data_IF_263683129089
#
_entry.id   IF_263683129089
#
_cell.length_a   1.000
_cell.length_b   1.000
_cell.length_c   1.000
_cell.angle_alpha   90.00
_cell.angle_beta   90.00
_cell.angle_gamma   90.00
#
_symmetry.space_group_name_H-M   'P 1'
#
loop_
_entity.id
_entity.type
_entity.pdbx_description
1 polymer ?
#
# COMPACT_ATOMS: atom_id res chain seq x y z
N UNK A 1 -7.22 -3.03 -1.52
CA UNK A 1 -7.54 -1.98 -1.12
C UNK A 1 -7.27 -0.39 -0.77
N UNK A 2 -5.88 -0.27 -1.34
CA UNK A 2 -5.36 1.12 -1.52
C UNK A 2 -6.25 2.02 -2.32
N UNK A 3 -6.08 1.22 -3.80
CA UNK A 3 -6.63 2.10 -4.83
C UNK A 3 -9.17 2.85 -4.90
N UNK A 4 -9.51 1.95 -3.72
CA UNK A 4 -10.19 2.07 -2.92
C UNK A 4 -10.39 3.07 -2.44
N UNK A 5 -9.32 3.53 -1.43
CA UNK A 5 -9.68 4.68 -1.01
C UNK A 5 -8.84 6.62 -1.18
N UNK A 6 -8.58 5.66 -3.01
CA UNK A 6 -7.91 7.14 -3.85
C UNK A 6 -9.27 7.60 -4.59
N UNK A 7 -9.64 6.15 -5.37
CA UNK A 7 -10.81 6.32 -6.39
C UNK A 7 -12.16 6.34 -6.23
N UNK A 8 -12.76 6.03 -5.06
CA UNK A 8 -13.88 5.88 -4.42
C UNK A 8 -14.05 7.08 -3.53
N UNK A 9 -14.86 7.45 -3.12
CA UNK A 9 -15.59 8.58 -1.99
C UNK A 9 -15.62 8.10 -0.65
N UNK A 10 -14.74 7.38 -0.54
CA UNK A 10 -15.09 6.79 0.94
C UNK A 10 -15.73 7.70 2.14
N UNK A 11 -14.51 8.76 2.41
CA UNK A 11 -14.72 10.03 3.25
C UNK A 11 -16.55 10.76 3.09
N UNK A 12 -16.90 10.49 1.92
CA UNK A 12 -17.79 11.01 1.76
C UNK A 12 -18.96 10.41 2.30
N UNK A 13 -19.15 9.23 2.38
CA UNK A 13 -19.65 8.10 3.28
C UNK A 13 -20.14 8.12 5.13
N UNK A 14 -18.60 8.95 5.46
CA UNK A 14 -18.18 9.10 6.79
C UNK A 14 -18.70 10.45 6.69
N UNK A 15 -19.25 11.23 6.18
CA UNK A 15 -19.94 12.75 6.74
C UNK A 15 -18.96 13.90 6.58
N UNK A 16 -17.78 13.56 5.29
CA UNK A 16 -16.92 14.37 4.83
C UNK A 16 -17.46 15.26 3.92
N UNK A 17 -17.63 16.33 3.97
CA UNK A 17 -18.28 17.05 2.63
C UNK A 17 -17.41 17.59 1.90
N UNK A 18 -15.87 17.78 1.99
CA UNK A 18 -15.06 18.71 1.76
C UNK A 18 -14.67 18.51 0.41
N UNK A 19 -14.28 19.73 -0.14
CA UNK A 19 -13.55 19.54 -1.25
C UNK A 19 -12.06 18.77 -1.40
N UNK A 20 -11.98 17.70 -1.39
CA UNK A 20 -10.75 16.70 -1.24
C UNK A 20 -9.30 17.36 -2.40
N UNK A 21 -8.37 17.99 -2.04
CA UNK A 21 -7.27 18.05 -2.03
C UNK A 21 -6.55 17.58 -2.43
N UNK A 22 -5.82 16.13 -3.70
CA UNK A 22 -5.08 15.53 -3.85
C UNK A 22 -3.71 15.77 -4.24
N UNK A 23 -3.10 15.71 -3.08
CA UNK A 23 -1.75 16.21 -3.55
C UNK A 23 -0.73 14.91 -4.30
N UNK A 24 0.62 15.43 -4.96
CA UNK A 24 0.76 14.81 -5.93
C UNK A 24 1.57 13.60 -5.01
N UNK A 25 2.00 13.32 -3.73
CA UNK A 25 2.90 12.42 -3.09
C UNK A 25 1.84 11.15 -2.55
N UNK A 26 0.05 11.66 -2.44
CA UNK A 26 -0.85 10.61 -2.33
C UNK A 26 -0.35 9.64 -3.70
N UNK A 27 -1.08 10.19 -5.07
CA UNK A 27 -0.59 9.68 -6.11
C UNK A 27 0.32 8.61 -6.14
N UNK A 28 2.07 9.20 -5.80
CA UNK A 28 3.29 8.10 -5.81
C UNK A 28 2.79 7.21 -4.72
N UNK A 29 2.42 7.49 -3.57
CA UNK A 29 2.54 6.68 -2.38
C UNK A 29 1.38 5.13 -3.16
N UNK A 30 -0.04 5.79 -3.89
CA UNK A 30 -0.50 4.58 -4.42
C UNK A 30 0.02 3.94 -5.20
N UNK A 31 1.03 4.40 -6.49
CA UNK A 31 1.58 3.54 -7.24
C UNK A 31 2.42 2.47 -6.33
N UNK A 32 3.24 3.16 -5.18
CA UNK A 32 4.58 2.77 -4.57
C UNK A 32 3.68 1.10 -3.75
N UNK A 33 2.78 1.84 -3.10
CA UNK A 33 1.88 0.39 -2.46
C UNK A 33 0.89 -0.72 -3.52
N UNK A 34 1.00 0.02 -4.62
CA UNK A 34 0.20 -1.38 -6.14
C UNK A 34 1.36 -2.12 -6.39
N UNK A 35 2.77 -1.30 -6.56
CA UNK A 35 4.14 -1.96 -7.03
C UNK A 35 4.72 -3.15 -5.94
N UNK A 36 4.77 -2.51 -4.85
CA UNK A 36 5.53 -3.38 -3.52
C UNK A 36 4.43 -4.64 -3.34
N UNK A 37 3.15 -4.81 -3.74
CA UNK A 37 2.39 -5.67 -3.47
C UNK A 37 2.17 -6.46 -4.88
N UNK A 38 2.47 -6.03 -5.88
CA UNK A 38 2.39 -6.93 -6.65
C UNK A 38 3.48 -7.56 -7.25
N UNK A 39 4.83 -6.96 -6.62
CA UNK A 39 6.12 -7.54 -7.02
C UNK A 39 5.74 -8.81 -6.19
N UNK A 40 5.14 -8.25 -4.54
CA UNK A 40 5.55 -9.92 -3.16
C UNK A 40 4.34 -11.02 -4.52
N UNK A 41 3.73 -10.48 -4.89
CA UNK A 41 2.64 -11.41 -5.43
C UNK A 41 3.17 -12.37 -6.67
N UNK A 42 4.29 -11.45 -6.94
CA UNK A 42 4.76 -12.56 -8.43
C UNK A 42 5.77 -13.31 -8.11
N UNK A 43 6.76 -12.40 -6.64
CA UNK A 43 7.90 -13.44 -6.09
C UNK A 43 7.06 -14.84 -5.62
N UNK A 44 6.22 -15.03 -5.12
CA UNK A 44 5.21 -15.99 -4.87
C UNK A 44 4.98 -17.05 -5.29
N UNK A 45 4.81 -16.43 -6.90
CA UNK A 45 4.67 -17.20 -7.89
C UNK A 45 5.66 -17.68 -8.68
N UNK A 46 7.10 -17.29 -9.10
CA UNK A 46 7.94 -17.03 -9.72
C UNK A 46 9.27 -17.76 -8.94
N UNK A 47 9.44 -16.93 -7.84
CA UNK A 47 10.72 -17.68 -7.26
C UNK A 47 10.50 -18.36 -6.02
N UNK A 48 9.28 -18.11 -5.17
CA UNK A 48 9.06 -19.31 -4.03
C UNK A 48 8.34 -20.88 -4.53
N UNK A 49 9.61 -21.29 -4.34
CA UNK A 49 8.95 -22.89 -4.65
C UNK A 49 8.94 -23.27 -3.18
N UNK A 50 7.73 -23.59 -2.97
CA UNK A 50 7.17 -24.29 -1.68
C UNK A 50 7.26 -25.93 -2.11
N UNK A 51 7.65 -26.33 -0.87
CA UNK A 51 8.10 -27.60 -0.31
C UNK A 51 6.86 -28.14 0.05
N UNK A 52 5.96 -27.47 0.83
CA UNK A 52 4.64 -28.21 0.76
C UNK A 52 3.51 -28.01 0.22
N UNK A 53 2.61 -28.93 -0.56
CA UNK A 53 1.54 -28.56 -1.05
C UNK A 53 0.70 -27.78 -0.85
N UNK A 54 -0.01 -27.87 0.61
CA UNK A 54 -0.97 -26.98 1.00
C UNK A 54 -0.92 -26.41 2.69
N UNK A 55 -0.71 -25.21 2.53
CA UNK A 55 -1.15 -24.48 3.91
C UNK A 55 -2.12 -24.53 4.42
N UNK A 56 -2.55 -24.34 5.54
CA UNK A 56 -3.86 -24.77 6.48
C UNK A 56 -4.92 -22.89 5.72
N UNK A 57 -5.64 -23.30 5.54
CA UNK A 57 -6.57 -22.22 5.05
C UNK A 57 -6.68 -21.02 5.76
N UNK A 58 -6.84 -21.33 7.25
CA UNK A 58 -7.22 -20.80 8.44
C UNK A 58 -5.55 -19.36 8.71
N UNK A 59 -4.67 -19.82 7.67
CA UNK A 59 -2.84 -18.74 7.75
C UNK A 59 -3.44 -17.88 6.86
N UNK A 60 -3.52 -18.40 5.62
CA UNK A 60 -3.92 -17.47 4.46
C UNK A 60 -4.45 -15.75 5.02
N UNK A 61 -5.94 -16.65 5.47
CA UNK A 61 -6.77 -16.33 6.06
C UNK A 61 -6.38 -14.58 6.79
N UNK A 62 -5.99 -15.33 7.89
CA UNK A 62 -4.98 -14.08 8.89
C UNK A 62 -4.01 -13.33 8.43
N UNK A 63 -3.05 -13.82 7.13
CA UNK A 63 -2.68 -13.11 6.94
C UNK A 63 -2.81 -12.09 5.89
N UNK A 64 -3.94 -12.20 5.01
CA UNK A 64 -4.60 -11.59 4.00
C UNK A 64 -5.51 -10.54 5.22
N UNK A 65 -6.19 -10.70 6.14
CA UNK A 65 -6.73 -10.16 7.32
C UNK A 65 -5.62 -8.67 7.49
N UNK A 66 -3.84 -9.61 8.03
CA UNK A 66 -3.47 -8.40 8.70
C UNK A 66 -2.71 -7.30 7.47
N UNK A 67 -2.71 -8.07 6.43
CA UNK A 67 -2.17 -7.18 5.28
C UNK A 67 -3.13 -6.09 4.99
N UNK A 68 -4.72 -6.66 4.85
CA UNK A 68 -5.73 -5.61 3.90
C UNK A 68 -5.95 -4.65 5.39
N UNK A 69 -5.83 -5.09 6.82
CA UNK A 69 -6.24 -4.21 7.91
C UNK A 69 -5.08 -2.75 7.57
N UNK A 70 -3.63 -3.55 7.73
CA UNK A 70 -2.70 -2.38 7.67
C UNK A 70 -2.98 -1.57 6.75
N UNK A 71 -3.06 -2.19 4.93
CA UNK A 71 -2.86 -1.24 4.15
C UNK A 71 -4.18 -0.81 4.29
N UNK A 72 -5.60 -0.80 4.52
CA UNK A 72 -6.61 0.14 5.01
C UNK A 72 -6.11 1.41 6.04
N UNK A 73 -5.44 1.09 6.98
CA UNK A 73 -4.89 1.77 8.27
C UNK A 73 -4.06 2.76 7.49
N UNK A 74 -3.38 2.88 6.64
CA UNK A 74 -2.68 3.30 5.80
C UNK A 74 -2.89 4.24 4.61
N UNK A 75 -3.85 3.60 4.01
CA UNK A 75 -4.62 4.60 3.27
C UNK A 75 -5.71 5.45 3.46
N UNK A 76 -6.06 5.13 4.67
CA UNK A 76 -7.25 5.61 5.02
C UNK A 76 -6.49 6.90 5.85
N UNK A 77 -5.25 7.36 6.81
CA UNK A 77 -4.60 8.62 6.89
C UNK A 77 -4.14 8.93 5.67
N UNK A 78 -3.41 8.53 4.73
CA UNK A 78 -2.48 9.04 3.70
C UNK A 78 -3.78 10.26 2.55
N UNK A 79 -4.72 8.76 2.25
CA UNK A 79 -5.94 10.20 1.73
C UNK A 79 -6.86 10.90 2.58
N UNK A 80 -6.72 11.06 3.80
CA UNK A 80 -7.64 11.57 4.73
C UNK A 80 -7.59 12.95 4.41
N UNK A 81 -8.98 14.09 4.13
CA UNK A 81 -9.11 15.19 3.95
C UNK A 81 -8.11 16.37 4.41
N UNK A 82 -7.81 16.17 5.73
CA UNK A 82 -6.68 16.66 6.71
C UNK A 82 -5.49 16.61 6.31
N UNK A 83 -5.10 16.19 5.36
CA UNK A 83 -3.85 15.44 5.34
C UNK A 83 -3.08 16.45 5.08
N UNK A 84 -1.86 16.76 5.42
CA UNK A 84 -0.75 17.97 5.44
C UNK A 84 0.10 16.94 4.25
N UNK A 85 0.61 17.44 3.50
CA UNK A 85 1.64 16.66 2.71
C UNK A 85 2.97 17.37 3.59
N UNK A 86 3.95 16.06 4.15
CA UNK A 86 5.77 16.23 4.17
C UNK A 86 6.15 17.45 2.92
N UNK A 87 7.09 18.65 3.60
CA UNK A 87 8.16 19.25 3.00
C UNK A 87 8.50 17.95 1.50
N UNK A 88 8.74 18.60 0.62
CA UNK A 88 9.08 17.82 -0.91
C UNK A 88 10.26 17.16 -0.82
N UNK A 89 11.75 17.38 0.07
CA UNK A 89 13.06 17.08 0.04
C UNK A 89 12.19 15.46 0.53
N UNK A 90 11.35 15.70 1.65
CA UNK A 90 10.90 14.34 3.01
C UNK A 90 10.62 13.01 1.99
N UNK A 91 9.32 13.60 1.34
CA UNK A 91 8.96 12.22 0.87
C UNK A 91 9.59 11.64 -0.22
N UNK A 92 10.78 12.63 -1.40
CA UNK A 92 11.28 12.19 -2.70
C UNK A 92 12.31 11.35 -2.03
N UNK A 93 13.09 11.41 -0.48
CA UNK A 93 14.10 10.80 -0.07
C UNK A 93 13.01 9.58 0.46
N UNK A 94 12.09 9.47 1.39
CA UNK A 94 11.26 8.40 1.96
C UNK A 94 11.29 7.36 0.30
N UNK A 95 10.57 7.85 -0.73
CA UNK A 95 10.42 7.19 -1.55
C UNK A 95 11.31 6.81 -2.73
N UNK A 96 12.11 7.19 -3.05
CA UNK A 96 13.79 6.88 -3.34
C UNK A 96 14.55 5.14 -2.23
N UNK A 97 14.42 5.48 -1.03
CA UNK A 97 14.58 4.52 -0.15
C UNK A 97 13.57 3.60 -0.23
N UNK A 98 12.96 3.59 0.02
CA UNK A 98 11.80 2.75 -0.17
C UNK A 98 11.98 1.72 -1.62
N UNK A 99 11.69 2.87 -2.66
CA UNK A 99 12.63 1.78 -4.27
C UNK A 99 14.04 1.18 -4.19
N UNK A 100 14.70 1.66 -3.60
CA UNK A 100 15.86 1.16 -2.82
C UNK A 100 16.15 -0.63 -1.72
N UNK A 101 15.32 -0.47 -1.22
CA UNK A 101 14.93 -1.13 0.00
C UNK A 101 14.13 -2.26 -1.33
N UNK A 102 12.98 -2.18 -1.95
CA UNK A 102 12.14 -2.95 -2.76
C UNK A 102 13.49 -3.97 -3.83
N UNK A 103 14.51 -3.30 -4.45
CA UNK A 103 15.24 -3.60 -4.82
C UNK A 103 16.39 -4.45 -4.35
N UNK A 104 16.75 -4.04 -3.36
CA UNK A 104 17.63 -5.01 -2.20
C UNK A 104 16.48 -6.04 -1.64
N UNK A 105 15.42 -6.15 -1.63
CA UNK A 105 14.72 -7.29 -1.46
C UNK A 105 14.81 -8.68 -2.12
N UNK A 106 14.75 -7.87 -3.75
CA UNK A 106 15.12 -8.94 -4.54
C UNK A 106 16.69 -9.75 -4.69
N UNK A 107 17.56 -9.47 -4.02
CA UNK A 107 18.96 -10.10 -4.14
C UNK A 107 18.81 -10.57 -2.78
N UNK A 108 18.31 -11.13 -1.83
CA UNK A 108 17.94 -11.63 -1.20
C UNK A 108 17.07 -13.20 -0.80
#
# INVERSE_FOLDING_TARGET
IYPIFYYFPVYKFFGYEGERVIHPVQTYACYYWCLHYFKRIMETFFVHRFTHATSPLSNVFRNCAYYWTFGAYIAYYVNHPLYTPVGELQWKIGFGFGLLCQLANFYC
#
